data_IF_452413817924
#
_entry.id   IF_452413817924
#
_cell.length_a   1.000
_cell.length_b   1.000
_cell.length_c   1.000
_cell.angle_alpha   90.00
_cell.angle_beta   90.00
_cell.angle_gamma   90.00
#
_symmetry.space_group_name_H-M   'P 1'
#
loop_
_entity.id
_entity.type
_entity.pdbx_description
1 polymer ?
#
# COMPACT_ATOMS: atom_id res chain seq x y z
N UNK A 1 8.74 22.79 -6.86
CA UNK A 1 9.15 21.22 -6.21
C UNK A 1 9.72 20.36 -6.99
N UNK A 2 10.43 19.57 -6.54
CA UNK A 2 11.33 19.25 -7.36
C UNK A 2 10.61 17.77 -7.73
N UNK A 3 11.11 17.17 -9.25
CA UNK A 3 10.35 16.05 -9.81
C UNK A 3 10.14 14.52 -8.91
N UNK A 4 11.30 14.20 -8.06
CA UNK A 4 10.88 13.10 -6.87
C UNK A 4 10.05 13.22 -5.98
N UNK A 5 10.00 14.92 -5.45
CA UNK A 5 8.90 14.51 -4.76
C UNK A 5 7.41 14.59 -5.46
N UNK A 6 7.10 15.38 -6.46
CA UNK A 6 6.37 15.28 -7.07
C UNK A 6 5.73 13.68 -7.36
N UNK A 7 6.28 13.10 -8.16
CA UNK A 7 6.75 11.27 -8.66
C UNK A 7 6.37 11.25 -7.06
N UNK A 8 6.42 11.28 -6.08
CA UNK A 8 6.64 10.58 -4.59
C UNK A 8 4.94 10.45 -4.05
N UNK A 9 4.53 12.08 -4.34
CA UNK A 9 3.25 12.37 -3.71
C UNK A 9 1.92 11.59 -5.48
N UNK A 10 2.34 11.38 -6.12
CA UNK A 10 1.76 10.72 -7.44
C UNK A 10 1.73 9.19 -6.92
N UNK A 11 2.82 8.68 -6.42
CA UNK A 11 3.04 7.23 -6.66
C UNK A 11 2.10 6.80 -4.82
N UNK A 12 2.03 8.12 -4.13
CA UNK A 12 1.43 7.47 -2.72
C UNK A 12 -0.58 7.81 -3.02
N UNK A 13 -1.29 8.34 -4.06
CA UNK A 13 -1.92 8.22 -4.39
C UNK A 13 -2.31 9.64 -4.75
N UNK A 14 -1.60 10.85 -4.97
CA UNK A 14 -2.53 12.15 -5.67
C UNK A 14 -2.37 12.27 -7.08
N UNK A 15 -3.57 12.78 -7.45
CA UNK A 15 -3.58 12.84 -8.74
C UNK A 15 -3.46 14.25 -9.70
N UNK A 16 -2.84 15.17 -9.01
CA UNK A 16 -2.32 16.50 -9.44
C UNK A 16 -1.58 17.53 -8.90
N UNK A 17 -0.17 17.74 -9.45
CA UNK A 17 0.59 18.88 -8.99
C UNK A 17 0.50 19.80 -10.09
N UNK A 18 0.12 20.62 -9.61
CA UNK A 18 0.42 22.97 -10.10
C UNK A 18 1.19 22.99 -9.42
N UNK A 19 2.22 24.11 -10.12
CA UNK A 19 3.28 25.03 -9.83
C UNK A 19 2.85 26.12 -9.22
N UNK A 20 2.94 26.28 -7.96
CA UNK A 20 2.88 28.10 -7.47
C UNK A 20 2.85 29.00 -8.27
N UNK A 21 3.89 29.01 -9.59
CA UNK A 21 4.11 29.87 -10.43
C UNK A 21 2.86 29.45 -11.23
N UNK A 22 2.25 29.10 -11.43
CA UNK A 22 0.98 28.57 -12.59
C UNK A 22 -0.40 29.29 -12.82
N UNK A 23 -0.70 29.97 -13.87
CA UNK A 23 -1.88 30.85 -13.89
C UNK A 23 -3.00 30.05 -13.42
N UNK A 24 -3.94 30.96 -12.87
CA UNK A 24 -5.39 30.63 -12.33
C UNK A 24 -5.86 29.95 -13.28
N UNK A 25 -6.03 29.94 -14.54
CA UNK A 25 -6.69 28.81 -15.72
C UNK A 25 -6.22 27.69 -15.64
N UNK A 26 -4.79 27.81 -15.63
CA UNK A 26 -3.97 25.96 -15.52
C UNK A 26 -4.63 25.52 -13.97
N UNK A 27 -4.56 26.23 -12.80
CA UNK A 27 -4.90 25.51 -11.80
C UNK A 27 -6.32 24.64 -11.92
N UNK A 28 -7.72 25.56 -12.68
CA UNK A 28 -9.41 25.37 -12.65
C UNK A 28 -9.02 24.33 -14.08
N UNK A 29 -8.08 24.23 -14.87
CA UNK A 29 -8.19 23.25 -15.98
C UNK A 29 -7.73 22.17 -15.86
N UNK A 30 -6.47 22.20 -14.25
CA UNK A 30 -5.95 21.03 -13.60
C UNK A 30 -7.35 19.82 -12.52
N UNK A 31 -7.88 20.93 -12.05
CA UNK A 31 -9.39 20.47 -11.16
C UNK A 31 -10.14 19.52 -11.95
N UNK A 32 -10.76 20.23 -13.25
CA UNK A 32 -11.10 19.94 -14.19
C UNK A 32 -11.19 18.22 -14.20
N UNK A 33 -9.72 18.17 -14.91
CA UNK A 33 -9.14 16.92 -15.82
C UNK A 33 -9.24 15.66 -14.31
N UNK A 34 -8.83 16.26 -13.41
CA UNK A 34 -8.47 15.42 -12.38
C UNK A 34 -9.95 14.97 -11.28
N UNK A 35 -11.16 15.57 -12.16
CA UNK A 35 -12.63 15.46 -11.53
C UNK A 35 -13.30 14.25 -12.50
N UNK A 36 -12.85 14.16 -13.66
CA UNK A 36 -13.04 13.54 -15.16
C UNK A 36 -11.86 12.45 -14.77
N UNK A 37 -11.72 11.95 -13.59
CA UNK A 37 -11.13 10.98 -13.27
C UNK A 37 -9.30 10.76 -14.24
N UNK A 38 -8.96 11.59 -14.78
CA UNK A 38 -7.43 12.00 -15.21
C UNK A 38 -6.49 12.34 -14.10
N UNK A 39 -5.32 12.58 -14.76
CA UNK A 39 -4.40 13.09 -14.08
C UNK A 39 -3.53 13.96 -14.45
N UNK A 40 -3.31 15.07 -13.94
CA UNK A 40 -2.39 16.42 -14.03
C UNK A 40 -0.81 16.59 -13.25
N UNK A 41 0.09 16.32 -14.14
CA UNK A 41 1.21 16.30 -13.70
C UNK A 41 2.23 16.75 -14.66
N UNK A 42 3.53 17.36 -14.72
CA UNK A 42 4.68 17.35 -15.55
C UNK A 42 4.60 15.81 -16.26
N UNK A 43 4.50 16.21 -17.71
CA UNK A 43 5.35 15.17 -18.67
C UNK A 43 6.27 14.58 -18.07
N UNK A 44 7.47 15.16 -17.71
CA UNK A 44 8.66 13.90 -17.06
C UNK A 44 8.42 13.41 -15.62
N UNK A 45 7.37 13.81 -15.08
CA UNK A 45 6.88 12.79 -13.79
C UNK A 45 6.49 11.30 -14.47
N UNK A 46 5.37 12.21 -15.34
CA UNK A 46 4.39 10.93 -15.46
C UNK A 46 5.64 9.66 -16.51
N UNK A 47 6.60 10.49 -17.10
CA UNK A 47 7.10 9.48 -17.78
C UNK A 47 8.22 8.40 -16.96
N UNK A 48 8.47 9.45 -15.73
CA UNK A 48 9.33 8.48 -15.00
C UNK A 48 8.79 8.03 -14.05
N UNK A 49 7.70 8.36 -14.11
CA UNK A 49 6.13 6.98 -13.46
C UNK A 49 6.51 5.89 -14.45
N UNK A 50 5.95 5.66 -15.53
CA UNK A 50 5.79 4.65 -16.46
C UNK A 50 7.25 4.18 -16.06
N UNK A 51 8.43 4.30 -16.75
CA UNK A 51 9.48 4.35 -16.70
C UNK A 51 9.82 2.88 -15.01
N UNK A 52 9.64 3.59 -14.00
CA UNK A 52 9.80 3.34 -13.10
C UNK A 52 8.95 1.83 -12.78
N UNK A 53 7.53 2.02 -13.26
CA UNK A 53 6.72 1.12 -13.02
C UNK A 53 6.88 -0.24 -13.79
N UNK A 54 7.45 0.05 -15.08
CA UNK A 54 7.61 -1.07 -16.14
C UNK A 54 9.22 -1.55 -15.65
N UNK A 55 10.21 -0.83 -14.79
CA UNK A 55 11.47 -1.50 -14.50
C UNK A 55 11.31 -1.96 -13.11
N UNK A 56 10.75 -1.54 -12.10
CA UNK A 56 10.63 -2.02 -10.64
C UNK A 56 9.51 -2.06 -9.71
N UNK A 57 8.04 -2.37 -10.61
CA UNK A 57 6.93 -1.69 -9.85
C UNK A 57 7.04 -1.38 -8.16
N UNK A 58 7.89 -2.35 -7.29
CA UNK A 58 7.93 -2.39 -5.90
C UNK A 58 8.45 -0.93 -5.54
N UNK A 59 9.49 -0.30 -6.52
CA UNK A 59 9.93 0.64 -5.40
C UNK A 59 9.49 1.68 -5.70
N UNK A 60 8.39 2.29 -6.29
CA UNK A 60 7.73 3.76 -6.68
C UNK A 60 6.25 4.19 -5.40
N UNK A 61 5.74 2.84 -5.31
CA UNK A 61 4.51 2.81 -4.16
C UNK A 61 4.95 2.77 -2.98
N UNK A 62 4.87 3.63 -2.25
CA UNK A 62 5.36 3.88 -0.56
C UNK A 62 4.90 2.04 0.11
N UNK A 63 5.71 1.48 0.04
CA UNK A 63 5.82 -0.22 0.65
C UNK A 63 4.36 -0.44 -0.32
N UNK A 64 4.64 -0.57 -1.78
CA UNK A 64 3.88 -1.18 -2.76
C UNK A 64 3.08 -2.43 -2.24
N UNK A 65 1.65 -2.24 -2.49
CA UNK A 65 0.97 -3.39 -2.40
C UNK A 65 1.09 -4.51 -1.65
N UNK A 66 1.72 -4.76 -0.09
CA UNK A 66 2.18 -5.70 0.49
C UNK A 66 2.24 -7.15 0.17
N UNK A 67 2.28 -7.59 -0.82
CA UNK A 67 2.16 -8.46 -1.59
C UNK A 67 2.42 -9.83 0.00
N UNK A 68 1.30 -10.73 0.18
CA UNK A 68 1.17 -11.87 1.00
C UNK A 68 1.29 -13.22 0.35
N UNK A 69 1.83 -13.96 0.68
CA UNK A 69 1.97 -15.38 0.25
C UNK A 69 0.71 -16.29 0.62
N UNK A 70 -0.12 -17.11 0.11
CA UNK A 70 -1.12 -17.54 0.45
C UNK A 70 -1.34 -18.21 1.26
N UNK A 71 -0.05 -18.67 2.14
CA UNK A 71 -0.16 -19.13 3.58
C UNK A 71 0.16 -18.17 4.19
N UNK A 72 0.66 -16.59 4.15
CA UNK A 72 0.76 -15.00 5.29
C UNK A 72 -0.94 -14.96 4.75
N UNK A 73 -1.57 -15.04 4.16
CA UNK A 73 -3.43 -14.47 3.87
C UNK A 73 -4.05 -15.19 4.92
N UNK A 74 -3.83 -16.60 4.90
CA UNK A 74 -4.28 -17.59 5.77
C UNK A 74 -4.46 -17.46 7.16
N UNK A 75 -2.60 -17.06 7.36
CA UNK A 75 -2.61 -16.69 8.84
C UNK A 75 -3.20 -15.21 9.47
N UNK A 76 -3.19 -14.28 8.27
CA UNK A 76 -3.82 -12.88 8.92
C UNK A 76 -5.31 -12.89 8.80
N UNK A 77 -5.69 -13.47 8.06
CA UNK A 77 -7.19 -14.39 8.32
C UNK A 77 -7.59 -14.25 9.44
N UNK A 78 -7.24 -15.22 10.07
CA UNK A 78 -7.37 -15.99 11.34
C UNK A 78 -7.15 -14.90 12.52
N UNK A 79 -5.74 -14.61 12.26
CA UNK A 79 -5.22 -13.60 12.95
C UNK A 79 -6.52 -12.32 13.54
N UNK A 80 -6.82 -11.77 11.89
CA UNK A 80 -7.76 -10.85 12.12
C UNK A 80 -9.55 -11.11 12.75
N UNK A 81 -10.17 -12.89 12.96
CA UNK A 81 -10.72 -13.39 13.49
C UNK A 81 -10.56 -13.51 14.95
N UNK A 82 -9.28 -13.23 16.01
CA UNK A 82 -9.18 -12.91 16.81
C UNK A 82 -8.29 -14.57 17.45
N UNK A 83 -8.31 -15.69 16.41
CA UNK A 83 -7.39 -16.94 17.19
C UNK A 83 -6.18 -16.51 17.64
N UNK A 84 -5.99 -17.50 18.77
CA UNK A 84 -4.77 -17.85 19.52
C UNK A 84 -3.57 -18.10 18.24
N UNK A 85 -2.31 -18.26 18.27
CA UNK A 85 -0.88 -19.00 17.25
C UNK A 85 -1.83 -20.19 17.37
N UNK A 86 -1.89 -20.86 18.36
CA UNK A 86 -2.45 -22.50 18.91
C UNK A 86 -3.74 -22.82 18.21
N UNK A 87 -4.42 -21.93 18.27
CA UNK A 87 -5.44 -21.99 17.09
C UNK A 87 -5.38 -21.80 15.18
N UNK A 88 -4.57 -21.18 15.42
CA UNK A 88 -4.16 -21.05 13.98
C UNK A 88 -3.30 -21.79 13.36
N UNK A 89 -2.30 -22.55 14.13
CA UNK A 89 -1.14 -23.74 14.59
C UNK A 89 -2.21 -24.88 13.69
N UNK A 90 -3.14 -25.13 15.03
CA UNK A 90 -3.86 -26.07 14.64
C UNK A 90 -5.09 -26.09 13.11
N UNK A 91 -5.49 -24.98 12.60
CA UNK A 91 -6.16 -24.85 11.44
C UNK A 91 -5.53 -25.50 10.54
N UNK A 92 -4.39 -24.79 10.89
CA UNK A 92 -3.29 -25.06 9.27
C UNK A 92 -2.26 -25.99 9.10
N UNK A 93 -2.40 -27.43 10.31
CA UNK A 93 -2.03 -27.95 10.50
C UNK A 93 -0.18 -27.76 10.73
N UNK A 94 0.10 -26.54 11.40
CA UNK A 94 2.07 -26.14 11.91
C UNK A 94 2.17 -25.85 13.39
N UNK A 95 3.33 -26.09 13.51
CA UNK A 95 3.32 -25.60 14.53
C UNK A 95 3.61 -23.98 15.51
N UNK A 96 2.78 -24.02 16.56
CA UNK A 96 2.62 -22.68 17.01
C UNK A 96 4.16 -21.16 16.94
N UNK A 97 5.28 -22.04 17.35
CA UNK A 97 6.31 -21.64 16.63
C UNK A 97 6.23 -21.15 15.48
N UNK A 98 5.87 -22.25 14.16
CA UNK A 98 6.13 -21.61 12.82
C UNK A 98 5.18 -20.32 12.76
N UNK A 99 3.82 -20.46 13.31
CA UNK A 99 3.18 -18.98 13.50
C UNK A 99 3.20 -18.03 13.83
N UNK A 100 3.82 -17.65 15.19
CA UNK A 100 4.96 -16.56 15.08
C UNK A 100 5.82 -16.14 14.76
N UNK A 101 6.44 -16.73 13.76
CA UNK A 101 7.39 -16.63 12.60
C UNK A 101 6.68 -16.18 11.53
N UNK A 102 5.72 -16.45 10.92
CA UNK A 102 4.56 -15.67 9.67
C UNK A 102 4.07 -14.58 10.66
N UNK A 103 3.50 -14.57 11.64
CA UNK A 103 3.24 -12.81 12.33
C UNK A 103 4.17 -11.80 12.46
N UNK A 104 4.96 -12.52 12.83
CA UNK A 104 6.62 -11.35 12.88
C UNK A 104 7.21 -11.23 11.29
N UNK A 105 6.91 -11.58 10.49
CA UNK A 105 7.18 -11.23 9.04
C UNK A 105 5.72 -10.63 8.25
N UNK A 106 5.05 -10.77 8.80
CA UNK A 106 4.05 -10.30 8.37
C UNK A 106 3.81 -8.42 9.53
N UNK A 107 3.76 -8.56 10.59
CA UNK A 107 4.68 -7.15 11.06
C UNK A 107 5.31 -6.42 10.38
N UNK A 108 6.28 -7.18 10.29
CA UNK A 108 7.75 -6.39 9.47
C UNK A 108 7.30 -6.28 8.08
N UNK A 109 6.16 -6.56 7.34
CA UNK A 109 5.95 -6.33 6.24
C UNK A 109 4.94 -5.11 5.58
N UNK A 110 4.18 -4.84 7.35
CA UNK A 110 3.45 -3.86 6.79
C UNK A 110 3.97 -2.90 8.00
N UNK A 111 5.24 -2.98 8.47
CA UNK A 111 5.76 -2.05 9.28
C UNK A 111 5.13 -1.85 10.55
N UNK A 112 4.33 -2.56 11.49
CA UNK A 112 3.56 -2.76 12.55
C UNK A 112 4.47 -3.18 14.13
N UNK A 113 4.38 -3.20 14.67
CA UNK A 113 5.10 -3.42 16.03
C UNK A 113 4.53 -3.86 16.87
N UNK A 114 2.98 -4.47 16.69
CA UNK A 114 2.49 -5.35 17.45
C UNK A 114 1.19 -6.27 16.64
N UNK A 115 0.63 -7.03 17.28
CA UNK A 115 -0.50 -8.12 16.77
C UNK A 115 -1.53 -7.17 16.63
N UNK A 116 -2.18 -6.12 17.51
CA UNK A 116 -3.38 -5.55 17.06
C UNK A 116 -2.76 -4.68 16.73
N UNK A 117 -1.84 -3.63 16.23
CA UNK A 117 -2.10 -3.17 15.09
C UNK A 117 -1.53 -3.90 13.70
N UNK A 118 -1.17 -4.96 13.75
CA UNK A 118 -1.44 -5.90 12.44
C UNK A 118 -2.77 -6.54 12.28
N UNK A 119 -3.64 -6.92 13.14
CA UNK A 119 -5.06 -6.70 12.80
C UNK A 119 -5.70 -5.34 12.37
N UNK A 120 -5.93 -4.33 13.08
CA UNK A 120 -6.04 -2.93 12.60
C UNK A 120 -5.76 -2.57 10.89
N UNK A 121 -4.45 -2.80 11.26
CA UNK A 121 -4.21 -2.37 9.38
C UNK A 121 -4.72 -3.32 8.59
N UNK A 122 -4.41 -4.78 9.03
CA UNK A 122 -5.12 -5.21 8.22
C UNK A 122 -6.55 -5.09 7.49
N UNK A 123 -7.78 -4.66 8.02
CA UNK A 123 -8.76 -4.03 8.26
C UNK A 123 -8.81 -2.96 7.41
N UNK A 124 -8.24 -1.94 8.38
CA UNK A 124 -7.84 -0.62 7.67
C UNK A 124 -7.51 -0.31 5.87
N UNK A 125 -6.88 -1.58 5.37
CA UNK A 125 -5.88 -1.16 4.37
C UNK A 125 -6.92 -2.56 3.39
N UNK A 126 -8.25 -2.83 3.92
CA UNK A 126 -8.55 -4.22 2.98
C UNK A 126 -7.84 -5.09 2.36
N UNK A 127 -6.49 -5.37 3.18
CA UNK A 127 -6.02 -6.51 2.99
C UNK A 127 -6.46 -8.03 3.36
N UNK A 128 -7.58 -8.05 3.95
CA UNK A 128 -8.41 -9.63 4.65
C UNK A 128 -10.03 -8.98 4.79
N UNK A 129 -10.50 -9.87 4.45
CA UNK A 129 -12.38 -9.19 5.19
C UNK A 129 -11.93 -10.29 6.29
N UNK A 130 -12.60 -9.09 7.40
CA UNK A 130 -12.68 -9.62 8.86
C UNK A 130 -14.57 -10.55 8.75
N UNK A 131 -14.25 -11.84 8.69
CA UNK A 131 -15.60 -13.10 8.16
C UNK A 131 -15.92 -13.44 9.79
#
# INVERSE_FOLDING_TARGET
>A
MDEETILKAIASGAKGYVDEAAPASEFVQAIRIVNQGSVWAPRRVLSMFIERVTSSPGRIFPAGRVTFTDREKEVLEMLVAGRSNKEIGAALGIEERTVKAHVAKLMRKVGVQNRIALSVHAITHSLVTAK
#
